data_IF_133516963804
#
_entry.id   IF_133516963804
#
_cell.length_a   1.000
_cell.length_b   1.000
_cell.length_c   1.000
_cell.angle_alpha   90.00
_cell.angle_beta   90.00
_cell.angle_gamma   90.00
#
_symmetry.space_group_name_H-M   'P 1'
#
loop_
_entity.id
_entity.type
_entity.pdbx_description
1 polymer ?
#
# COMPACT_ATOMS: atom_id res chain seq x y z
N UNK A 1 -10.21 -35.84 -41.65
CA UNK A 1 -8.02 -35.51 -41.19
C UNK A 1 -8.53 -33.93 -41.60
N UNK A 2 -9.25 -33.48 -42.29
CA UNK A 2 -8.94 -31.69 -42.54
C UNK A 2 -9.95 -31.24 -41.64
N UNK A 3 -10.89 -31.74 -41.23
CA UNK A 3 -12.15 -31.30 -39.81
C UNK A 3 -11.47 -31.28 -38.66
N UNK A 4 -10.60 -32.67 -37.65
CA UNK A 4 -10.08 -32.80 -37.24
C UNK A 4 -9.10 -31.68 -36.52
N UNK A 5 -8.12 -31.61 -37.76
CA UNK A 5 -7.02 -30.61 -37.77
C UNK A 5 -7.35 -29.27 -37.20
N UNK A 6 -8.85 -28.62 -37.91
CA UNK A 6 -9.27 -27.48 -37.69
C UNK A 6 -9.99 -27.37 -36.18
N UNK A 7 -10.39 -28.11 -36.05
CA UNK A 7 -11.21 -28.54 -34.36
C UNK A 7 -9.48 -28.53 -33.26
N UNK A 8 -8.76 -28.79 -33.48
CA UNK A 8 -7.06 -28.83 -32.72
C UNK A 8 -7.02 -27.73 -33.11
N UNK A 9 -7.03 -26.47 -34.07
CA UNK A 9 -6.36 -25.25 -34.27
C UNK A 9 -7.18 -24.13 -33.58
N UNK A 10 -8.32 -24.49 -33.67
CA UNK A 10 -9.07 -23.54 -33.05
C UNK A 10 -8.99 -24.01 -31.25
N UNK A 11 -9.16 -24.97 -30.68
CA UNK A 11 -8.97 -25.71 -29.23
C UNK A 11 -7.60 -24.94 -28.81
N UNK A 12 -6.24 -24.63 -29.90
CA UNK A 12 -5.41 -23.89 -29.51
C UNK A 12 -5.15 -23.17 -28.79
N UNK A 13 -5.98 -22.43 -30.34
CA UNK A 13 -6.08 -20.55 -30.08
C UNK A 13 -6.75 -20.40 -29.08
N UNK A 14 -8.21 -20.89 -28.54
CA UNK A 14 -8.89 -20.88 -27.06
C UNK A 14 -8.08 -20.75 -26.00
N UNK A 15 -7.44 -21.81 -25.98
CA UNK A 15 -6.62 -22.47 -24.89
C UNK A 15 -5.62 -21.30 -24.88
N UNK A 16 -4.84 -20.90 -25.74
CA UNK A 16 -3.42 -19.76 -25.69
C UNK A 16 -4.28 -18.63 -25.33
N UNK A 17 -5.12 -17.81 -25.54
CA UNK A 17 -6.02 -16.54 -25.42
C UNK A 17 -6.38 -16.82 -23.92
N UNK A 18 -7.53 -18.21 -23.43
CA UNK A 18 -7.58 -18.44 -22.17
C UNK A 18 -6.69 -18.17 -21.18
N UNK A 19 -5.29 -18.69 -21.38
CA UNK A 19 -4.38 -18.55 -20.58
C UNK A 19 -3.85 -17.37 -20.22
N UNK A 20 -3.77 -16.33 -21.15
CA UNK A 20 -3.26 -14.84 -21.13
C UNK A 20 -4.34 -13.89 -20.29
N UNK A 21 -5.98 -14.35 -20.63
CA UNK A 21 -6.31 -13.66 -20.03
C UNK A 21 -6.63 -14.45 -18.43
N UNK A 22 -6.85 -15.25 -18.12
CA UNK A 22 -6.49 -15.87 -16.91
C UNK A 22 -5.31 -15.53 -15.94
N UNK A 23 -4.09 -15.61 -16.52
CA UNK A 23 -3.31 -14.76 -16.05
C UNK A 23 -3.20 -13.05 -15.68
N UNK A 24 -3.60 -12.85 -16.60
CA UNK A 24 -4.24 -11.31 -15.89
C UNK A 24 -5.00 -10.87 -15.34
N UNK A 25 -6.17 -11.65 -14.68
CA UNK A 25 -7.04 -11.67 -14.35
C UNK A 25 -6.27 -11.86 -12.39
N UNK A 26 -5.81 -13.05 -12.40
CA UNK A 26 -4.95 -13.18 -11.39
C UNK A 26 -3.45 -12.60 -10.56
N UNK A 27 -3.53 -11.77 -11.73
CA UNK A 27 -2.32 -10.60 -11.38
C UNK A 27 -2.92 -9.31 -11.08
N UNK A 28 -4.34 -8.60 -11.58
CA UNK A 28 -5.21 -8.28 -11.22
C UNK A 28 -5.80 -8.35 -9.91
N UNK A 29 -6.14 -9.59 -9.76
CA UNK A 29 -6.35 -9.85 -8.45
C UNK A 29 -5.84 -9.70 -7.27
N UNK A 30 -4.42 -10.28 -7.65
CA UNK A 30 -3.43 -10.32 -6.51
C UNK A 30 -2.41 -8.88 -6.22
N UNK A 31 -2.50 -8.08 -7.17
CA UNK A 31 -2.29 -6.56 -7.11
C UNK A 31 -3.40 -5.92 -6.22
N UNK A 32 -5.28 -6.23 -6.39
CA UNK A 32 -5.74 -5.44 -5.36
C UNK A 32 -5.70 -6.00 -3.69
N UNK A 33 -5.61 -7.39 -3.98
CA UNK A 33 -5.01 -8.00 -2.24
C UNK A 33 -4.06 -6.99 -1.81
N UNK A 34 -3.28 -6.77 -2.64
CA UNK A 34 -1.76 -6.24 -1.52
C UNK A 34 -1.93 -4.56 -1.31
N UNK A 35 -3.32 -4.34 -2.51
CA UNK A 35 -3.90 -2.75 -1.96
C UNK A 35 -4.00 -2.86 -0.67
N UNK A 36 -5.13 -3.68 -0.34
CA UNK A 36 -6.05 -3.87 0.59
C UNK A 36 -5.13 -4.42 1.62
N UNK A 37 -4.12 -5.03 2.06
CA UNK A 37 -2.96 -5.39 2.58
C UNK A 37 -2.28 -3.89 3.05
N UNK A 38 -1.61 -3.30 2.19
CA UNK A 38 -1.23 -2.21 2.47
C UNK A 38 -1.89 -1.40 3.44
N UNK A 39 -3.22 -0.79 2.86
CA UNK A 39 -4.67 -0.37 4.04
C UNK A 39 -4.84 -0.64 5.03
N UNK A 40 -4.92 -2.28 5.32
CA UNK A 40 -5.07 -2.62 6.30
C UNK A 40 -4.04 -2.65 7.29
N UNK A 41 -2.69 -2.95 7.15
CA UNK A 41 -1.84 -2.59 7.29
C UNK A 41 -1.07 -0.81 8.25
N UNK A 42 -1.98 0.04 7.30
CA UNK A 42 -2.19 1.36 8.05
C UNK A 42 -2.59 1.78 8.93
N UNK A 43 -4.05 1.35 8.36
CA UNK A 43 -5.25 0.88 9.63
C UNK A 43 -5.17 1.11 11.08
N UNK A 44 -4.22 -0.66 10.61
CA UNK A 44 -3.81 -1.31 11.77
C UNK A 44 -2.82 -0.56 12.79
N UNK A 45 -1.74 0.04 11.84
CA UNK A 45 -1.10 1.05 12.75
C UNK A 45 -1.04 1.99 13.34
N UNK A 46 -2.34 2.83 12.75
CA UNK A 46 -3.35 3.50 13.49
C UNK A 46 -3.83 3.25 14.52
N UNK A 47 -4.31 2.28 14.56
CA UNK A 47 -4.95 1.35 16.04
C UNK A 47 -4.02 1.16 16.90
N UNK A 48 -2.78 0.75 16.34
CA UNK A 48 -1.36 0.33 17.34
C UNK A 48 -1.33 1.98 18.19
N UNK A 49 -1.26 2.53 17.02
CA UNK A 49 -0.36 4.37 17.70
C UNK A 49 -1.85 4.83 18.49
N UNK A 50 -2.59 4.47 18.62
CA UNK A 50 -3.82 4.83 19.67
C UNK A 50 -4.04 4.37 20.88
N UNK A 51 -3.92 2.86 21.13
CA UNK A 51 -3.66 2.13 21.85
C UNK A 51 -2.09 2.54 23.06
N UNK A 52 -1.11 2.12 22.11
CA UNK A 52 0.31 2.55 22.83
C UNK A 52 1.10 3.97 22.97
N UNK A 53 0.06 5.02 22.70
CA UNK A 53 0.60 6.02 22.11
C UNK A 53 1.72 6.90 21.68
N UNK A 54 1.65 5.88 20.32
CA UNK A 54 3.12 6.16 19.61
C UNK A 54 3.16 5.19 17.93
N UNK A 55 3.75 4.91 17.35
CA UNK A 55 3.98 4.23 16.27
C UNK A 55 4.55 3.62 16.38
N UNK A 56 4.41 1.71 15.79
CA UNK A 56 5.12 1.05 16.12
C UNK A 56 6.58 0.82 15.35
N UNK A 57 7.55 0.08 15.85
CA UNK A 57 9.39 0.53 15.56
C UNK A 57 9.28 -0.35 14.07
N UNK A 58 8.33 -1.80 14.16
CA UNK A 58 8.28 -2.49 12.97
C UNK A 58 6.78 -3.13 12.77
N UNK A 59 6.39 -3.04 12.18
CA UNK A 59 5.19 -4.29 11.98
C UNK A 59 5.07 -5.60 12.33
N UNK A 60 6.42 -6.11 12.97
CA UNK A 60 6.01 -7.33 13.94
C UNK A 60 5.83 -6.90 15.31
N UNK A 61 5.33 -5.94 15.91
CA UNK A 61 4.77 -5.35 16.90
C UNK A 61 3.54 -4.97 17.22
N UNK A 62 2.98 -5.32 15.72
CA UNK A 62 1.22 -5.10 15.64
C UNK A 62 0.66 -6.40 15.90
N UNK A 63 -0.90 -6.24 16.93
CA UNK A 63 -1.49 -7.26 17.63
C UNK A 63 -2.32 -8.41 16.67
N UNK A 64 -2.58 -9.24 16.77
CA UNK A 64 -3.37 -9.80 16.19
C UNK A 64 -4.92 -9.01 15.60
N UNK A 65 -5.39 -8.70 16.89
CA UNK A 65 -6.44 -7.66 17.44
C UNK A 65 -6.28 -6.18 16.43
N UNK A 66 -5.12 -5.69 16.23
CA UNK A 66 -5.39 -4.50 15.39
C UNK A 66 -5.73 -4.80 14.06
N UNK A 67 -4.85 -6.14 13.35
CA UNK A 67 -5.13 -6.35 12.38
C UNK A 67 -6.57 -6.87 11.31
N UNK A 68 -6.98 -7.59 12.67
CA UNK A 68 -8.41 -7.91 12.49
C UNK A 68 -9.01 -6.74 12.42
N UNK A 69 -9.25 -5.73 13.44
CA UNK A 69 -10.25 -4.77 13.44
C UNK A 69 -9.90 -3.89 11.83
N UNK A 70 -8.57 -3.57 11.72
CA UNK A 70 -8.05 -3.22 10.29
C UNK A 70 -8.64 -3.43 9.04
N UNK A 71 -8.55 -5.00 8.95
CA UNK A 71 -9.44 -5.61 7.95
C UNK A 71 -10.71 -5.27 7.82
N UNK A 72 -11.04 -5.33 8.80
CA UNK A 72 -13.17 -5.07 8.87
C UNK A 72 -13.55 -3.88 9.15
N UNK A 73 -12.92 -2.76 9.04
CA UNK A 73 -12.97 -1.47 8.78
C UNK A 73 -12.54 -1.33 7.42
N UNK A 74 -11.65 -1.76 6.77
CA UNK A 74 -11.26 -1.78 5.17
C UNK A 74 -12.23 -1.96 4.59
N UNK A 75 -12.91 -3.58 4.52
CA UNK A 75 -13.50 -4.38 3.79
C UNK A 75 -15.19 -3.53 4.18
N UNK A 76 -15.00 -2.95 5.16
CA UNK A 76 -16.39 -2.45 5.42
C UNK A 76 -16.75 -1.01 4.70
N UNK A 77 -15.92 -0.39 4.49
CA UNK A 77 -15.49 1.33 4.30
C UNK A 77 -14.92 1.48 2.71
N UNK A 78 -14.06 0.69 2.01
CA UNK A 78 -13.15 0.47 1.33
C UNK A 78 -13.85 -0.15 -0.27
N UNK A 79 -14.31 0.90 -1.30
CA UNK A 79 -14.94 0.41 -2.58
C UNK A 79 -16.36 -0.95 -3.03
N UNK A 80 -16.00 -1.77 -3.45
CA UNK A 80 -17.24 -2.56 -3.94
C UNK A 80 -17.03 -4.10 -2.98
N UNK A 81 -17.63 -4.32 -1.96
CA UNK A 81 -17.03 -5.52 -1.12
C UNK A 81 -17.13 -6.68 -1.72
N UNK A 82 -17.81 -6.87 -2.91
CA UNK A 82 -17.99 -7.71 -3.58
C UNK A 82 -16.80 -7.91 -4.50
N UNK A 83 -16.18 -6.88 -5.17
CA UNK A 83 -14.96 -7.02 -6.31
C UNK A 83 -13.68 -7.88 -4.87
N UNK A 84 -14.13 -6.77 -3.82
CA UNK A 84 -12.47 -7.39 -2.95
C UNK A 84 -12.44 -8.78 -2.40
N UNK A 85 -13.59 -8.76 -2.51
CA UNK A 85 -14.44 -10.59 -1.40
C UNK A 85 -13.79 -11.29 -3.30
N UNK A 86 -14.35 -11.19 -4.08
CA UNK A 86 -13.67 -12.14 -5.36
C UNK A 86 -12.69 -11.99 -5.97
N UNK A 87 -11.76 -11.02 -5.38
CA UNK A 87 -10.31 -10.57 -5.65
C UNK A 87 -9.64 -11.64 -5.05
N UNK A 88 -9.63 -11.55 -3.48
CA UNK A 88 -9.36 -12.98 -2.29
C UNK A 88 -9.53 -14.32 -2.83
N UNK A 89 -11.06 -14.49 -3.30
CA UNK A 89 -11.45 -15.67 -3.27
C UNK A 89 -10.06 -16.25 -4.68
N UNK A 90 -10.34 -15.65 -5.91
CA UNK A 90 -9.24 -16.07 -7.05
C UNK A 90 -8.07 -16.01 -6.63
N UNK A 91 -7.75 -15.57 -5.69
CA UNK A 91 -6.18 -15.51 -5.43
C UNK A 91 -5.83 -16.74 -4.59
N UNK A 92 -6.97 -16.98 -3.67
CA UNK A 92 -6.55 -18.17 -2.86
C UNK A 92 -7.26 -19.53 -3.33
N UNK A 93 -7.59 -19.67 -4.24
CA UNK A 93 -7.95 -20.79 -5.30
C UNK A 93 -6.40 -21.35 -6.19
N UNK A 94 -5.99 -19.83 -6.87
CA UNK A 94 -4.79 -20.46 -7.20
C UNK A 94 -3.08 -20.26 -5.97
N UNK A 95 -3.63 -19.96 -4.97
CA UNK A 95 -2.62 -20.58 -3.74
C UNK A 95 -2.56 -21.96 -3.13
N UNK A 96 -1.55 -22.12 -3.35
CA UNK A 96 -1.32 -23.68 -2.89
C UNK A 96 -1.65 -23.41 -1.30
N UNK A 97 -2.38 -24.94 -0.38
CA UNK A 97 -2.87 -24.85 0.72
C UNK A 97 -1.50 -24.38 1.83
N UNK A 98 -0.11 -25.26 1.69
CA UNK A 98 0.61 -24.74 2.41
C UNK A 98 1.38 -23.37 2.61
N UNK A 99 0.71 -22.36 1.54
CA UNK A 99 0.98 -20.67 1.59
C UNK A 99 -0.07 -19.72 2.23
N UNK A 100 -0.88 -20.09 2.85
CA UNK A 100 -2.35 -19.50 2.84
C UNK A 100 -1.77 -18.31 4.12
N UNK A 101 -0.70 -18.13 5.14
CA UNK A 101 -0.50 -17.10 5.58
C UNK A 101 -0.86 -15.94 5.23
N UNK A 102 -0.61 -15.70 4.03
CA UNK A 102 -0.08 -14.06 3.18
C UNK A 102 -1.65 -13.19 3.21
N UNK A 103 -3.01 -13.77 3.49
CA UNK A 103 -3.65 -12.78 3.70
C UNK A 103 -3.95 -12.20 4.84
N UNK A 104 -4.23 -11.19 5.54
CA UNK A 104 -4.79 -10.65 6.61
C UNK A 104 -6.00 -10.67 6.82
N UNK A 105 -6.38 -12.07 6.57
CA UNK A 105 -7.76 -12.18 6.92
C UNK A 105 -8.25 -12.48 8.12
N UNK A 106 -9.28 -13.11 8.55
CA UNK A 106 -9.55 -13.16 10.28
C UNK A 106 -9.71 -14.97 10.44
N UNK A 107 -9.84 -15.26 9.49
CA UNK A 107 -9.60 -17.06 9.78
C UNK A 107 -8.01 -17.88 9.74
N UNK A 108 -7.62 -16.68 8.81
CA UNK A 108 -5.69 -16.67 8.84
C UNK A 108 -4.98 -16.41 9.95
N UNK A 109 -5.60 -15.04 10.26
CA UNK A 109 -5.07 -14.63 11.75
C UNK A 109 -5.51 -15.55 12.79
N UNK A 110 -6.70 -16.27 12.67
CA UNK A 110 -6.59 -17.03 13.86
C UNK A 110 -6.08 -18.20 13.87
N UNK A 111 -5.80 -18.97 12.47
CA UNK A 111 -5.02 -20.14 12.75
C UNK A 111 -3.56 -20.26 12.57
N UNK A 112 -3.24 -18.96 11.80
CA UNK A 112 -1.43 -19.11 11.89
C UNK A 112 -0.68 -18.04 13.13
N UNK A 113 -1.94 -16.97 13.51
CA UNK A 113 -1.29 -15.53 14.75
C UNK A 113 -0.61 -14.71 13.51
N UNK A 114 0.04 -13.57 14.22
CA UNK A 114 0.43 -12.54 13.65
C UNK A 114 2.05 -12.69 13.68
N UNK A 115 2.75 -14.01 12.47
CA UNK A 115 4.07 -14.38 12.32
C UNK A 115 4.70 -13.55 10.99
N UNK A 116 6.15 -13.58 10.92
CA UNK A 116 6.52 -12.69 9.85
C UNK A 116 5.98 -12.85 8.63
N UNK A 117 5.45 -14.11 8.22
CA UNK A 117 5.24 -15.23 7.10
C UNK A 117 3.48 -14.25 6.84
N UNK A 118 3.16 -13.39 7.81
CA UNK A 118 1.80 -12.87 6.93
C UNK A 118 1.99 -11.58 6.36
N UNK A 119 3.08 -11.28 6.69
CA UNK A 119 3.28 -9.94 5.92
C UNK A 119 3.74 -10.01 4.71
N UNK A 120 3.19 -11.12 4.05
CA UNK A 120 3.27 -11.21 2.31
C UNK A 120 2.29 -10.68 1.77
N UNK A 121 2.95 -10.24 0.19
CA UNK A 121 2.10 -9.90 -0.71
C UNK A 121 1.97 -11.02 -1.61
N UNK A 122 0.66 -11.47 -2.36
CA UNK A 122 0.24 -12.76 -3.42
C UNK A 122 1.20 -12.29 -4.39
N UNK A 123 1.38 -11.00 -5.15
CA UNK A 123 1.54 -10.85 -6.17
C UNK A 123 3.64 -11.41 -6.39
N UNK A 124 4.24 -11.89 -4.85
CA UNK A 124 5.64 -11.98 -4.85
C UNK A 124 5.82 -13.43 -4.72
N UNK A 125 6.81 -13.93 -6.22
CA UNK A 125 7.00 -15.44 -5.68
C UNK A 125 8.23 -15.62 -4.96
N UNK A 126 8.65 -14.88 -3.88
CA UNK A 126 10.03 -15.27 -2.89
C UNK A 126 9.12 -16.10 -1.78
N UNK A 127 8.09 -15.64 -1.58
CA UNK A 127 7.35 -15.93 -0.20
C UNK A 127 8.22 -15.02 0.57
N UNK A 128 9.00 -14.34 0.90
CA UNK A 128 9.11 -13.35 2.06
C UNK A 128 7.95 -12.45 2.30
N UNK A 129 8.60 -11.94 3.33
CA UNK A 129 8.42 -10.45 4.09
C UNK A 129 7.87 -9.41 2.87
N UNK A 130 7.18 -9.09 2.66
CA UNK A 130 6.84 -8.29 1.56
C UNK A 130 6.29 -6.70 1.68
N UNK A 131 6.19 -6.65 3.30
CA UNK A 131 5.79 -4.97 3.70
C UNK A 131 6.66 -4.87 5.14
N UNK A 132 6.79 -3.60 5.13
CA UNK A 132 7.04 -2.94 6.17
C UNK A 132 6.59 -1.44 6.45
N UNK A 133 6.92 -0.85 7.70
CA UNK A 133 6.45 0.37 7.55
C UNK A 133 8.02 1.48 7.55
N UNK A 134 7.46 2.65 7.83
CA UNK A 134 8.89 3.61 7.50
C UNK A 134 9.36 3.51 9.01
N UNK A 135 10.63 3.76 9.01
CA UNK A 135 11.75 3.84 10.21
C UNK A 135 11.43 5.04 10.61
N UNK A 136 11.16 6.44 10.27
CA UNK A 136 11.28 7.32 10.84
C UNK A 136 10.04 8.00 11.53
N UNK A 137 9.18 6.65 11.35
CA UNK A 137 8.10 6.88 12.39
C UNK A 137 7.72 6.67 13.93
N UNK A 138 8.84 5.30 13.75
CA UNK A 138 8.75 4.71 15.54
C UNK A 138 9.27 5.54 16.77
N UNK A 139 7.60 5.83 17.32
CA UNK A 139 7.36 5.99 18.70
C UNK A 139 6.71 7.48 18.66
N UNK A 140 6.48 8.10 17.19
CA UNK A 140 5.38 8.88 16.73
C UNK A 140 4.11 8.85 16.93
N UNK A 141 3.21 10.13 17.70
CA UNK A 141 2.07 9.95 17.60
C UNK A 141 1.59 9.96 16.26
N UNK A 142 0.07 9.00 16.32
CA UNK A 142 -0.61 9.16 14.95
C UNK A 142 -0.85 10.55 14.55
N UNK A 143 -1.60 11.41 15.49
CA UNK A 143 -2.13 13.00 15.18
C UNK A 143 -1.00 13.83 14.89
N UNK A 144 0.47 13.65 15.21
CA UNK A 144 1.44 14.45 14.81
C UNK A 144 2.60 14.53 13.43
N UNK A 145 1.96 12.87 12.95
CA UNK A 145 2.49 12.28 11.53
C UNK A 145 1.25 13.05 10.51
N UNK A 146 2.01 13.74 9.20
CA UNK A 146 1.42 14.77 8.57
C UNK A 146 0.85 13.83 7.23
N UNK A 147 -0.12 14.40 7.03
CA UNK A 147 -1.56 13.35 5.62
C UNK A 147 -0.27 13.21 4.75
N UNK A 148 0.00 12.61 4.17
CA UNK A 148 0.46 12.16 2.59
C UNK A 148 1.79 11.69 3.33
N UNK A 149 2.33 11.39 4.44
CA UNK A 149 3.45 11.07 4.97
C UNK A 149 3.54 9.35 4.76
N UNK A 150 4.74 9.09 3.67
CA UNK A 150 4.69 7.35 3.53
C UNK A 150 4.71 6.55 4.92
N UNK A 151 3.66 5.49 4.77
CA UNK A 151 3.54 4.64 6.46
C UNK A 151 3.45 3.23 6.22
N UNK A 152 3.12 2.64 5.12
CA UNK A 152 3.56 1.19 4.71
C UNK A 152 4.20 1.40 3.25
N UNK A 153 4.98 0.66 3.20
CA UNK A 153 5.61 0.09 1.57
C UNK A 153 5.96 -1.38 1.12
N UNK A 154 6.43 -1.35 0.15
CA UNK A 154 6.32 -3.28 -0.49
C UNK A 154 8.03 -2.77 0.16
N UNK A 155 8.75 -3.59 0.33
CA UNK A 155 9.94 -3.72 1.04
C UNK A 155 10.98 -4.83 0.62
N UNK A 156 12.36 -4.74 0.39
CA UNK A 156 13.39 -5.51 -0.26
C UNK A 156 13.48 -6.38 1.16
N UNK A 157 13.99 -7.52 0.41
CA UNK A 157 14.98 -8.77 1.46
C UNK A 157 14.39 -9.01 2.93
N UNK A 158 12.78 -8.99 3.13
CA UNK A 158 12.14 -9.28 3.95
C UNK A 158 12.07 -8.77 5.21
N UNK A 159 12.34 -7.29 5.40
CA UNK A 159 12.59 -6.51 6.35
C UNK A 159 10.52 -5.98 6.62
N UNK A 160 10.74 -5.73 7.74
CA UNK A 160 9.04 -5.44 8.09
C UNK A 160 9.14 -3.73 8.39
N UNK A 161 10.22 -2.98 7.98
CA UNK A 161 10.71 -1.73 7.91
C UNK A 161 11.03 -1.18 6.93
N UNK A 162 11.28 -0.03 6.40
CA UNK A 162 11.44 0.71 5.32
C UNK A 162 11.96 2.25 5.35
N UNK A 163 13.41 2.57 4.45
CA UNK A 163 13.41 3.65 4.81
C UNK A 163 13.01 4.46 3.64
N UNK A 164 11.91 5.32 3.47
CA UNK A 164 11.52 6.45 2.30
C UNK A 164 12.54 7.46 1.67
N UNK A 165 13.87 7.26 2.29
CA UNK A 165 14.78 8.09 1.54
C UNK A 165 15.59 7.19 0.90
N UNK A 166 15.86 5.97 1.28
CA UNK A 166 16.51 5.02 0.31
C UNK A 166 15.52 3.70 -0.84
N UNK A 167 16.05 3.92 -1.51
CA UNK A 167 14.95 3.03 -2.79
C UNK A 167 15.46 1.78 -2.42
N UNK A 168 16.49 1.33 -2.46
CA UNK A 168 17.02 0.24 -2.03
C UNK A 168 16.23 -0.66 -0.87
N UNK A 169 15.39 0.18 -0.11
CA UNK A 169 14.35 -0.96 1.03
C UNK A 169 12.85 -0.81 0.11
N UNK A 170 12.44 -0.28 -0.57
CA UNK A 170 11.58 -0.43 -1.19
C UNK A 170 11.44 -1.25 -2.62
N UNK A 171 10.76 -2.72 -2.98
CA UNK A 171 10.93 -3.37 -4.12
C UNK A 171 9.50 -3.62 -4.68
N UNK A 172 10.04 -3.33 -6.11
CA UNK A 172 9.12 -3.67 -7.18
C UNK A 172 8.47 -5.02 -6.52
N UNK A 173 7.17 -5.70 -6.30
CA UNK A 173 6.71 -7.04 -6.27
C UNK A 173 5.75 -7.02 -6.85
N UNK A 174 4.70 -6.15 -8.06
CA UNK A 174 4.27 -6.07 -8.76
C UNK A 174 4.65 -6.47 -10.49
N UNK A 175 4.23 -6.82 -11.32
CA UNK A 175 3.92 -6.90 -12.73
C UNK A 175 2.94 -6.50 -13.43
N UNK A 176 3.08 -5.36 -14.00
CA UNK A 176 2.08 -4.44 -15.62
C UNK A 176 2.28 -4.98 -16.24
N UNK A 177 1.52 -4.61 -17.30
CA UNK A 177 1.30 -4.66 -18.54
C UNK A 177 2.44 -5.99 -19.39
N UNK A 178 1.82 -7.14 -19.19
CA UNK A 178 2.37 -8.14 -19.26
C UNK A 178 3.66 -8.72 -19.16
N UNK A 179 4.42 -8.28 -18.25
CA UNK A 179 5.95 -8.56 -17.72
C UNK A 179 6.72 -7.18 -18.01
N UNK A 180 6.03 -6.38 -18.92
CA UNK A 180 7.18 -5.36 -19.21
C UNK A 180 7.69 -3.92 -18.24
N UNK A 181 6.68 -4.10 -16.93
CA UNK A 181 6.42 -3.30 -16.00
C UNK A 181 7.03 -3.74 -14.30
N UNK A 182 7.79 -3.92 -13.78
CA UNK A 182 7.96 -3.78 -12.27
C UNK A 182 7.68 -2.77 -11.51
N UNK A 183 6.28 -2.65 -10.53
CA UNK A 183 6.05 -1.47 -9.84
C UNK A 183 6.21 -2.13 -8.42
N UNK A 184 6.33 -1.14 -7.73
CA UNK A 184 6.02 -1.06 -6.20
C UNK A 184 4.46 -0.35 -5.93
N UNK A 185 4.23 -0.65 -4.57
CA UNK A 185 3.32 0.19 -3.90
C UNK A 185 3.45 0.69 -2.51
N UNK A 186 3.00 1.53 -2.11
CA UNK A 186 3.30 2.64 -0.94
C UNK A 186 1.61 2.73 -0.58
N UNK A 187 1.37 3.24 0.83
CA UNK A 187 0.72 3.60 1.26
C UNK A 187 1.19 4.94 2.42
N UNK A 188 0.58 5.96 1.63
CA UNK A 188 0.71 6.94 2.63
C UNK A 188 -0.52 7.13 3.59
N UNK A 189 -0.04 8.17 4.93
CA UNK A 189 -1.28 8.69 5.78
C UNK A 189 -2.30 9.12 5.13
N UNK A 190 -3.63 8.28 5.45
CA UNK A 190 -5.08 8.96 4.68
C UNK A 190 -5.32 7.52 3.47
N UNK A 191 -4.79 6.51 3.55
CA UNK A 191 -5.22 5.71 2.69
C UNK A 191 -4.67 6.00 0.75
N UNK A 192 -3.96 6.75 0.76
CA UNK A 192 -3.44 7.47 -0.13
C UNK A 192 -2.35 6.27 -0.92
N UNK A 193 -2.75 5.80 -2.01
CA UNK A 193 -1.92 4.73 -3.00
C UNK A 193 -1.44 5.49 -3.87
N UNK A 194 0.51 4.85 -4.09
CA UNK A 194 1.31 5.29 -4.56
C UNK A 194 1.64 3.69 -5.45
N UNK A 195 1.69 3.86 -6.65
CA UNK A 195 2.32 3.09 -7.29
C UNK A 195 3.29 3.37 -8.03
N UNK A 196 4.51 2.60 -8.57
CA UNK A 196 5.13 2.88 -9.83
C UNK A 196 6.59 2.10 -9.72
N UNK A 197 7.54 2.17 -10.66
CA UNK A 197 8.77 2.26 -10.46
C UNK A 197 9.46 2.60 -8.77
N UNK A 198 10.26 1.88 -8.16
CA UNK A 198 10.92 2.10 -6.86
C UNK A 198 11.08 3.51 -6.95
N UNK A 199 12.35 4.35 -7.87
CA UNK A 199 12.68 5.21 -7.27
C UNK A 199 11.96 6.42 -7.52
N UNK A 200 10.46 5.70 -8.55
CA UNK A 200 9.27 7.23 -8.65
C UNK A 200 8.47 7.22 -7.46
N UNK A 201 8.34 6.12 -6.86
CA UNK A 201 7.76 6.31 -5.64
C UNK A 201 8.26 6.92 -4.40
N UNK A 202 9.87 6.63 -4.68
CA UNK A 202 10.31 7.42 -3.46
C UNK A 202 10.88 8.94 -4.32
N UNK A 203 10.81 9.32 -5.43
CA UNK A 203 10.41 10.57 -6.35
C UNK A 203 9.74 11.27 -5.87
N UNK A 204 8.07 10.84 -5.68
CA UNK A 204 6.88 11.03 -4.86
C UNK A 204 6.73 11.08 -3.51
N UNK A 205 7.55 10.80 -2.75
CA UNK A 205 7.83 10.80 -1.29
C UNK A 205 8.86 12.25 -1.13
N UNK A 206 9.77 12.08 -1.94
CA UNK A 206 10.28 13.52 -1.63
C UNK A 206 9.82 14.99 -2.24
N UNK A 207 8.71 14.65 -3.19
CA UNK A 207 8.04 15.63 -3.74
C UNK A 207 6.88 16.28 -2.66
N UNK A 208 6.23 15.23 -2.10
CA UNK A 208 5.39 15.17 -1.26
C UNK A 208 5.86 16.09 0.02
N UNK A 209 6.69 15.58 0.84
CA UNK A 209 7.75 16.12 1.47
C UNK A 209 8.10 17.49 1.43
N UNK A 210 8.39 17.92 0.06
CA UNK A 210 9.07 19.10 -0.18
C UNK A 210 7.99 20.23 -0.62
N UNK A 211 7.32 19.86 -1.43
CA UNK A 211 6.18 20.53 -1.96
C UNK A 211 5.14 20.88 -1.39
N UNK A 212 4.50 19.64 -0.65
CA UNK A 212 3.71 20.32 0.38
C UNK A 212 3.61 19.48 2.27
N UNK A 213 4.48 19.35 2.73
CA UNK A 213 4.17 18.82 3.81
C UNK A 213 5.43 20.00 4.36
N UNK A 214 6.81 20.45 4.23
CA UNK A 214 7.73 21.06 4.55
C UNK A 214 6.95 22.35 4.37
N UNK A 215 6.30 22.90 2.77
CA UNK A 215 5.75 24.76 3.27
C UNK A 215 4.65 24.58 4.19
N UNK A 216 3.37 23.83 4.21
CA UNK A 216 2.59 23.59 5.36
C UNK A 216 3.47 23.75 6.60
N UNK A 217 4.20 23.04 6.98
CA UNK A 217 4.69 23.13 8.53
C UNK A 217 5.26 24.69 8.91
N UNK A 218 6.23 24.70 7.86
CA UNK A 218 7.03 26.13 7.84
C UNK A 218 5.57 27.46 7.88
N UNK A 219 4.77 27.51 7.21
CA UNK A 219 3.31 28.33 7.51
C UNK A 219 2.97 28.30 8.88
N UNK A 220 2.28 27.06 9.22
CA UNK A 220 2.14 27.28 10.39
C UNK A 220 3.39 27.19 11.72
N UNK A 221 4.53 26.62 11.59
CA UNK A 221 5.20 27.49 12.71
C UNK A 221 5.38 29.20 12.48
N UNK A 222 5.68 29.82 11.61
CA UNK A 222 5.38 31.20 11.45
C UNK A 222 4.40 32.04 11.86
N UNK A 223 2.93 31.15 11.34
CA UNK A 223 1.82 31.79 11.97
C UNK A 223 1.27 32.07 13.35
N UNK A 224 2.55 31.19 13.73
CA UNK A 224 2.14 30.37 15.82
C UNK A 224 3.57 31.06 16.29
N UNK A 225 4.28 32.06 15.66
CA UNK A 225 5.54 31.82 15.91
C UNK A 225 5.78 33.14 17.50
N UNK A 226 4.41 33.88 17.66
CA UNK A 226 4.51 34.67 18.87
C UNK A 226 4.08 34.42 20.14
N UNK A 227 3.27 32.87 20.18
CA UNK A 227 3.30 31.72 20.68
C UNK A 227 4.37 31.17 21.65
N UNK A 228 4.52 30.79 22.66
CA UNK A 228 5.61 30.09 23.40
C UNK A 228 5.02 28.76 24.17
N UNK A 229 5.95 27.58 24.43
CA UNK A 229 5.04 26.31 25.19
C UNK A 229 4.10 25.85 24.60
N UNK A 230 3.16 25.31 25.18
CA UNK A 230 1.55 25.05 25.42
C UNK A 230 1.22 25.54 24.45
N UNK A 231 1.43 26.99 24.17
CA UNK A 231 0.25 27.88 23.16
C UNK A 231 0.63 27.57 22.06
N UNK A 232 1.86 27.69 21.76
CA UNK A 232 2.35 27.56 20.51
C UNK A 232 2.33 26.05 19.54
N UNK A 233 2.29 24.95 20.58
CA UNK A 233 2.00 23.38 20.26
C UNK A 233 0.10 23.71 19.68
N UNK A 234 -0.72 24.20 20.41
CA UNK A 234 -2.29 24.08 20.21
C UNK A 234 -2.26 24.78 19.10
N UNK A 235 -1.93 26.19 18.98
CA UNK A 235 -1.88 26.84 18.04
C UNK A 235 -1.35 26.31 16.21
N UNK A 236 -0.29 25.75 16.36
CA UNK A 236 0.41 24.84 15.69
C UNK A 236 -0.75 23.60 15.18
N UNK A 237 -1.58 22.92 15.69
CA UNK A 237 -2.57 22.02 15.90
C UNK A 237 -3.61 22.72 15.49
N UNK A 238 -4.48 23.23 15.71
CA UNK A 238 -5.19 24.57 15.09
C UNK A 238 -5.20 24.60 13.65
N UNK A 239 -3.79 25.24 13.45
CA UNK A 239 -3.42 25.60 11.86
C UNK A 239 -2.83 23.99 11.17
N UNK A 240 -2.69 23.44 11.73
CA UNK A 240 -2.82 21.99 11.02
C UNK A 240 -3.67 22.07 10.32
N UNK A 241 -5.30 21.12 11.78
CA UNK A 241 -6.48 21.04 11.42
C UNK A 241 -7.10 21.96 9.78
N UNK A 242 -6.91 23.40 10.09
CA UNK A 242 -7.98 24.58 9.40
C UNK A 242 -6.85 24.15 8.07
N UNK A 243 -5.79 23.94 7.79
CA UNK A 243 -5.46 24.03 6.23
C UNK A 243 -5.29 22.34 6.00
N UNK A 244 -5.98 21.23 6.41
CA UNK A 244 -5.74 19.82 6.11
C UNK A 244 -6.15 19.72 5.01
N UNK A 245 -7.01 20.71 4.22
CA UNK A 245 -7.79 20.36 2.75
C UNK A 245 -6.84 20.74 1.59
N UNK A 246 -5.88 22.28 2.17
CA UNK A 246 -4.79 22.29 0.74
C UNK A 246 -3.95 21.14 0.88
N UNK A 247 -3.49 20.67 2.33
CA UNK A 247 -2.20 19.50 2.48
C UNK A 247 -2.74 18.83 1.21
N UNK A 248 -3.67 17.92 1.59
CA UNK A 248 -4.64 16.93 1.22
C UNK A 248 -4.83 17.26 -0.60
N UNK A 249 -5.15 18.27 -1.07
CA UNK A 249 -5.11 18.66 -2.57
C UNK A 249 -3.71 18.28 -2.90
N UNK A 250 -2.78 19.22 -2.55
CA UNK A 250 -0.98 19.45 -2.92
C UNK A 250 -0.83 17.83 -3.35
N UNK A 251 -0.64 16.74 -2.00
CA UNK A 251 -0.89 15.65 -2.06
C UNK A 251 -0.85 14.82 -3.55
N UNK A 252 -2.51 14.84 -3.59
CA UNK A 252 -3.45 14.15 -4.37
C UNK A 252 -2.78 14.54 -5.76
N UNK A 253 -2.00 16.02 -5.78
CA UNK A 253 -2.07 16.60 -7.42
C UNK A 253 -0.19 15.93 -7.48
N UNK A 254 0.53 15.79 -6.68
CA UNK A 254 1.47 15.02 -6.79
C UNK A 254 1.39 13.54 -7.29
N UNK A 255 0.69 12.87 -6.19
CA UNK A 255 -0.05 11.54 -7.00
C UNK A 255 -0.48 11.20 -7.58
N UNK A 256 -1.66 12.23 -8.46
CA UNK A 256 -2.06 11.98 -9.94
C UNK A 256 -1.63 12.89 -10.67
N UNK A 257 -1.11 13.79 -10.62
CA UNK A 257 -0.63 14.46 -11.81
C UNK A 257 0.88 14.19 -12.55
N UNK A 258 1.78 13.13 -12.00
CA UNK A 258 2.56 12.62 -12.67
C UNK A 258 2.33 11.49 -13.72
N UNK A 259 1.23 11.58 -14.14
CA UNK A 259 0.46 10.37 -15.41
C UNK A 259 0.86 11.47 -16.53
N UNK A 260 1.64 12.41 -16.87
CA UNK A 260 1.79 12.84 -18.49
C UNK A 260 3.72 12.76 -18.32
N UNK A 261 3.93 11.31 -18.63
CA UNK A 261 4.78 11.27 -20.12
C UNK A 261 4.62 9.45 -20.74
N UNK A 262 4.12 10.16 -21.88
CA UNK A 262 3.97 8.75 -23.49
C UNK A 262 2.50 7.90 -22.55
N UNK A 263 1.39 8.30 -22.85
CA UNK A 263 0.96 7.66 -24.12
C UNK A 263 -0.03 8.20 -25.01
N UNK A 264 1.07 8.47 -26.23
CA UNK A 264 0.57 8.15 -27.35
C UNK A 264 -1.03 7.22 -27.71
N UNK A 265 -1.85 7.44 -28.51
CA UNK A 265 -2.59 6.69 -28.96
C UNK A 265 -1.40 5.98 -29.98
N UNK A 266 -1.24 4.93 -30.25
CA UNK A 266 -0.61 4.91 -31.27
C UNK A 266 -2.00 3.71 -31.96
N UNK A 267 -2.30 4.31 -32.83
CA UNK A 267 -3.20 3.89 -33.75
C UNK A 267 -4.26 2.68 -33.63
#
# INVERSE_FOLDING_TARGET
MIETMITVVIVLVIASLGIVSYRQLLDSASQKVCELNLKTLEKATEFYALEEDGLPASLGKLKREHIERAYAWIMKREGNLWINKLAFLFVKLNTPPQVYAQFLTPDNLRKYGVTKEIFHCPSDPSGNISYGINVHLAGEKWEDVPWGTPIIAETCRGNLTFDPDDSTTVCARHIRNFGLQHITQAVLKGKILVKGKPDTVKTKFGQIATACITPYWENCNNLCGEYKGAAKHECIKKCIKDNLGSLISCVKSIVEGSGNTSEHPSE
#
